data_IF_409306144855
#
_entry.id   IF_409306144855
#
_cell.length_a   1.000
_cell.length_b   1.000
_cell.length_c   1.000
_cell.angle_alpha   90.00
_cell.angle_beta   90.00
_cell.angle_gamma   90.00
#
_symmetry.space_group_name_H-M   'P 1'
#
loop_
_entity.id
_entity.type
_entity.pdbx_description
1 polymer ?
#
# COMPACT_ATOMS: atom_id res chain seq x y z
N UNK A 1 -12.35 -25.35 60.09
CA UNK A 1 -13.71 -26.30 59.03
C UNK A 1 -13.32 -25.37 57.67
N UNK A 2 -12.32 -26.55 56.87
CA UNK A 2 -12.87 -27.50 55.71
C UNK A 2 -13.32 -26.67 54.59
N UNK A 3 -12.26 -27.57 53.73
CA UNK A 3 -13.10 -27.71 52.14
C UNK A 3 -13.06 -26.54 51.61
N UNK A 4 -11.96 -26.33 50.30
CA UNK A 4 -11.39 -27.58 49.12
C UNK A 4 -12.44 -27.60 47.81
N UNK A 5 -11.78 -27.14 46.70
CA UNK A 5 -11.45 -27.14 45.39
C UNK A 5 -12.78 -26.69 44.87
N UNK A 6 -12.38 -26.68 43.41
CA UNK A 6 -13.38 -26.53 42.36
C UNK A 6 -12.79 -25.74 40.62
N UNK A 7 -12.08 -26.62 40.43
CA UNK A 7 -11.28 -26.69 38.67
C UNK A 7 -12.65 -27.15 38.03
N UNK A 8 -13.42 -26.28 37.09
CA UNK A 8 -13.74 -27.01 36.31
C UNK A 8 -13.81 -26.26 34.21
N UNK A 9 -12.80 -26.95 34.03
CA UNK A 9 -12.50 -26.71 32.18
C UNK A 9 -13.74 -26.73 31.40
N UNK A 10 -14.04 -25.93 30.60
CA UNK A 10 -15.62 -26.37 29.77
C UNK A 10 -14.81 -25.31 28.56
N UNK A 11 -14.55 -26.35 27.42
CA UNK A 11 -14.24 -26.24 26.03
C UNK A 11 -15.64 -26.21 25.61
N UNK A 12 -16.19 -24.97 24.77
CA UNK A 12 -16.67 -25.12 23.55
C UNK A 12 -16.52 -24.54 21.81
N UNK A 13 -16.00 -25.15 21.47
CA UNK A 13 -16.30 -25.51 19.56
C UNK A 13 -17.24 -25.17 19.38
N UNK A 14 -17.37 -24.35 18.45
CA UNK A 14 -18.52 -23.71 17.00
C UNK A 14 -18.21 -23.56 15.98
N UNK A 15 -18.23 -24.40 15.09
CA UNK A 15 -18.11 -24.36 13.73
C UNK A 15 -17.54 -23.19 12.48
N UNK A 16 -16.64 -23.38 12.34
CA UNK A 16 -16.40 -23.34 10.45
C UNK A 16 -17.73 -23.54 9.34
N UNK A 17 -18.16 -22.10 8.84
CA UNK A 17 -18.72 -22.46 7.73
C UNK A 17 -18.17 -21.99 6.46
N UNK A 18 -18.08 -22.88 5.60
CA UNK A 18 -17.46 -22.68 4.27
C UNK A 18 -18.56 -22.72 3.49
N UNK A 19 -18.64 -21.85 2.24
CA UNK A 19 -19.55 -21.89 1.21
C UNK A 19 -18.81 -21.38 0.24
N UNK A 20 -18.45 -21.63 -0.96
CA UNK A 20 -18.50 -21.70 -2.42
C UNK A 20 -18.64 -20.52 -2.93
N UNK A 21 -16.84 -20.55 -4.07
CA UNK A 21 -16.98 -19.76 -5.16
C UNK A 21 -18.34 -19.92 -6.11
N UNK A 22 -18.55 -18.49 -6.77
CA UNK A 22 -18.75 -18.70 -8.35
C UNK A 22 -18.40 -17.31 -8.92
N UNK A 23 -17.20 -17.58 -9.81
CA UNK A 23 -16.90 -16.84 -10.79
C UNK A 23 -18.06 -16.87 -12.03
N UNK A 24 -18.16 -15.43 -12.21
CA UNK A 24 -19.17 -14.71 -14.03
C UNK A 24 -18.63 -14.02 -14.44
N UNK A 25 -17.25 -14.05 -15.30
CA UNK A 25 -16.83 -12.70 -16.06
C UNK A 25 -17.67 -13.32 -17.19
N UNK A 26 -18.07 -12.58 -18.07
CA UNK A 26 -18.55 -12.57 -19.37
C UNK A 26 -18.29 -10.68 -19.95
N UNK A 27 -16.99 -10.64 -20.72
CA UNK A 27 -16.86 -9.66 -21.13
C UNK A 27 -17.10 -10.37 -22.64
N UNK A 28 -18.02 -9.30 -23.47
CA UNK A 28 -18.51 -9.51 -24.81
C UNK A 28 -17.85 -8.43 -25.63
N UNK A 29 -17.32 -8.55 -26.97
CA UNK A 29 -16.42 -8.05 -28.27
C UNK A 29 -14.72 -7.64 -27.58
N UNK A 30 -14.44 -7.78 -28.88
CA UNK A 30 -14.46 -7.46 -30.18
C UNK A 30 -13.58 -8.39 -31.51
N UNK A 31 -14.25 -8.85 -32.40
CA UNK A 31 -13.71 -9.28 -33.90
C UNK A 31 -11.90 -9.81 -33.73
N UNK A 32 -12.12 -10.96 -33.88
CA UNK A 32 -10.63 -11.81 -34.85
C UNK A 32 -11.29 -11.65 -36.21
N UNK A 33 -10.15 -11.16 -36.65
CA UNK A 33 -10.25 -11.06 -38.50
C UNK A 33 -9.45 -12.01 -39.09
N UNK A 34 -9.95 -13.03 -39.38
CA UNK A 34 -9.46 -13.69 -40.21
C UNK A 34 -8.53 -13.65 -40.98
N UNK A 35 -7.75 -14.38 -41.36
CA UNK A 35 -6.97 -15.50 -42.01
C UNK A 35 -5.92 -15.93 -41.88
N UNK A 36 -5.45 -17.13 -42.64
CA UNK A 36 -4.62 -18.27 -42.17
C UNK A 36 -3.09 -17.73 -43.25
N UNK A 37 -1.90 -18.06 -42.91
CA UNK A 37 -0.95 -18.64 -43.66
C UNK A 37 0.82 -18.28 -43.55
N UNK A 38 1.00 -19.12 -43.31
CA UNK A 38 3.15 -19.37 -43.66
C UNK A 38 3.73 -18.12 -44.50
N UNK A 39 5.01 -18.54 -43.51
CA UNK A 39 5.97 -17.65 -43.97
C UNK A 39 7.21 -17.22 -43.05
N UNK A 40 8.23 -17.72 -42.63
CA UNK A 40 9.52 -16.95 -42.08
C UNK A 40 10.49 -16.64 -43.39
N UNK A 41 11.21 -15.68 -43.32
CA UNK A 41 11.92 -15.31 -42.94
C UNK A 41 12.48 -13.37 -42.24
N UNK A 42 12.62 -13.20 -41.07
CA UNK A 42 13.79 -11.96 -41.02
C UNK A 42 12.84 -10.53 -40.28
N UNK A 43 12.85 -10.58 -39.43
CA UNK A 43 13.28 -8.72 -38.22
C UNK A 43 12.84 -7.59 -38.90
N UNK A 44 12.38 -6.53 -38.62
CA UNK A 44 13.09 -5.84 -37.49
C UNK A 44 11.98 -6.14 -35.66
N UNK A 45 12.93 -6.02 -35.11
CA UNK A 45 12.37 -6.01 -33.87
C UNK A 45 11.30 -4.32 -33.59
N UNK A 46 10.23 -4.51 -33.30
CA UNK A 46 9.51 -3.34 -32.60
C UNK A 46 10.49 -2.87 -31.27
N UNK A 47 11.12 -1.65 -31.64
CA UNK A 47 11.89 -0.88 -30.76
C UNK A 47 10.97 -0.79 -29.73
N UNK A 48 11.31 -0.59 -28.67
CA UNK A 48 10.88 -0.48 -27.47
C UNK A 48 10.36 1.24 -27.37
N UNK A 49 9.17 1.28 -27.18
CA UNK A 49 8.40 2.49 -26.64
C UNK A 49 9.59 2.50 -25.51
N UNK A 50 10.62 3.80 -25.45
CA UNK A 50 11.11 4.57 -24.20
C UNK A 50 9.90 5.20 -23.65
N UNK A 51 8.97 4.79 -23.01
CA UNK A 51 8.59 5.23 -21.76
C UNK A 51 9.62 6.50 -21.43
N UNK A 52 9.36 7.72 -22.03
CA UNK A 52 9.81 9.05 -21.99
C UNK A 52 9.76 9.46 -20.12
N UNK A 53 10.18 8.73 -18.97
CA UNK A 53 10.43 9.12 -17.58
C UNK A 53 9.91 10.41 -17.68
N UNK A 54 9.20 10.96 -16.72
CA UNK A 54 8.67 12.54 -17.30
C UNK A 54 9.99 13.36 -16.21
N UNK A 55 10.12 14.31 -17.15
CA UNK A 55 10.93 15.05 -16.56
C UNK A 55 10.70 15.57 -15.23
N UNK A 56 11.47 16.04 -14.35
CA UNK A 56 11.87 15.82 -12.62
C UNK A 56 10.90 17.75 -12.84
N UNK A 57 10.81 18.04 -13.72
CA UNK A 57 9.37 19.10 -13.27
C UNK A 57 8.42 18.98 -13.47
N UNK A 58 8.25 18.06 -14.17
CA UNK A 58 6.76 17.30 -14.70
C UNK A 58 6.18 16.65 -13.69
N UNK A 59 7.69 15.77 -12.83
CA UNK A 59 6.82 15.11 -11.61
C UNK A 59 6.46 16.10 -10.24
N UNK A 60 7.42 17.13 -10.13
CA UNK A 60 7.45 18.28 -8.85
C UNK A 60 5.77 19.04 -9.33
N UNK A 61 5.36 19.00 -10.56
CA UNK A 61 4.12 19.64 -10.77
C UNK A 61 3.01 18.57 -10.19
N UNK A 62 3.23 17.75 -11.33
CA UNK A 62 2.50 16.85 -10.55
C UNK A 62 2.06 16.01 -8.83
N UNK A 63 3.12 16.27 -8.25
CA UNK A 63 2.95 16.26 -7.34
C UNK A 63 2.57 17.30 -6.64
N UNK A 64 2.44 18.32 -6.47
CA UNK A 64 2.23 19.67 -6.25
C UNK A 64 0.42 19.51 -6.44
N UNK A 65 0.13 19.45 -7.42
CA UNK A 65 -0.99 19.17 -8.03
C UNK A 65 -2.38 18.45 -7.24
N UNK A 66 -1.85 16.68 -6.76
CA UNK A 66 -2.07 15.73 -5.94
C UNK A 66 -1.90 16.20 -3.98
N UNK A 67 -1.44 17.08 -3.86
CA UNK A 67 -0.74 17.36 -2.45
C UNK A 67 0.43 16.65 -2.07
N UNK A 68 1.21 15.73 -2.97
CA UNK A 68 2.31 14.82 -2.54
C UNK A 68 3.52 16.03 -2.04
N UNK A 69 3.39 15.20 -1.03
CA UNK A 69 5.28 15.93 -0.20
C UNK A 69 6.37 15.80 -1.38
N UNK A 70 7.16 16.42 -1.87
CA UNK A 70 8.17 15.91 -2.70
C UNK A 70 9.12 14.76 -1.79
N UNK A 71 9.75 14.34 -2.44
CA UNK A 71 10.73 12.77 -1.56
C UNK A 71 11.39 13.43 -0.75
N UNK A 72 11.86 12.99 0.56
CA UNK A 72 12.73 13.34 1.79
C UNK A 72 14.04 12.79 1.07
N UNK A 73 14.89 13.79 1.46
CA UNK A 73 16.72 13.25 1.68
C UNK A 73 16.88 14.11 2.69
N UNK A 74 18.06 13.85 2.65
CA UNK A 74 19.22 13.78 4.08
C UNK A 74 18.50 13.33 4.96
N UNK A 75 18.54 14.74 6.22
CA UNK A 75 18.13 14.45 7.46
C UNK A 75 16.77 14.20 7.68
N UNK A 76 16.08 15.39 6.71
CA UNK A 76 14.55 15.06 6.53
C UNK A 76 13.95 13.64 6.18
N UNK A 77 14.68 12.72 5.60
CA UNK A 77 14.60 11.48 5.17
C UNK A 77 14.64 10.37 6.52
N UNK A 78 15.94 10.69 7.28
CA UNK A 78 16.08 10.18 8.25
C UNK A 78 14.99 10.35 9.21
N UNK A 79 14.68 11.83 10.03
CA UNK A 79 13.23 11.90 10.82
C UNK A 79 12.28 11.49 10.45
N UNK A 80 11.63 11.14 8.79
CA UNK A 80 10.85 10.32 8.75
C UNK A 80 10.72 9.16 9.17
N UNK A 81 11.77 8.54 8.33
CA UNK A 81 12.00 7.16 9.06
C UNK A 81 12.05 6.96 11.03
N UNK A 82 12.46 7.60 11.37
CA UNK A 82 12.64 7.47 12.71
C UNK A 82 10.92 7.66 13.67
N UNK A 83 10.40 8.78 13.14
CA UNK A 83 8.97 8.89 12.85
C UNK A 83 8.33 7.65 12.82
N UNK A 84 8.25 6.89 11.86
CA UNK A 84 7.54 6.04 11.01
C UNK A 84 8.18 4.98 12.18
N UNK A 85 9.61 4.50 12.25
CA UNK A 85 9.69 3.57 13.26
C UNK A 85 9.23 3.48 14.79
N UNK A 86 9.40 4.27 15.35
CA UNK A 86 9.11 4.66 16.52
C UNK A 86 6.96 4.49 16.88
N UNK A 87 6.46 4.87 15.62
CA UNK A 87 4.98 4.36 15.16
C UNK A 87 4.68 2.61 14.96
N UNK A 88 5.75 2.01 13.94
CA UNK A 88 5.25 0.65 13.58
C UNK A 88 6.57 0.10 12.91
N UNK A 89 7.58 -0.31 14.27
CA UNK A 89 8.81 -0.54 13.94
C UNK A 89 9.27 -1.08 12.49
N UNK A 90 8.07 -1.77 12.32
CA UNK A 90 8.68 -3.08 11.02
C UNK A 90 8.12 -2.79 9.14
N UNK A 91 7.84 -1.36 9.44
CA UNK A 91 7.26 -0.62 8.48
C UNK A 91 8.51 0.18 7.69
N UNK A 92 9.54 0.33 8.59
CA UNK A 92 10.94 1.12 7.91
C UNK A 92 11.96 -0.04 7.59
N UNK A 93 11.90 -1.43 7.43
CA UNK A 93 12.21 -2.29 6.95
C UNK A 93 12.50 -1.92 5.47
N UNK A 94 11.76 -1.85 4.78
CA UNK A 94 12.08 -0.90 3.41
C UNK A 94 11.66 0.56 3.13
N UNK A 95 12.82 1.11 3.41
CA UNK A 95 12.68 2.67 4.04
C UNK A 95 12.37 3.30 2.82
N UNK A 96 12.64 2.82 1.16
CA UNK A 96 12.28 3.58 0.21
C UNK A 96 10.59 3.43 0.00
N UNK A 97 10.22 2.37 0.43
CA UNK A 97 8.62 1.68 0.33
C UNK A 97 8.21 2.61 1.51
N UNK A 98 8.64 2.96 2.77
CA UNK A 98 8.18 3.43 3.43
C UNK A 98 7.88 4.68 3.57
N UNK A 99 8.85 5.73 2.95
CA UNK A 99 9.04 6.81 2.40
C UNK A 99 8.01 7.45 1.10
N UNK A 100 7.60 6.18 0.49
CA UNK A 100 6.40 6.05 -1.13
C UNK A 100 5.35 5.67 0.01
N UNK A 101 5.39 5.26 0.61
CA UNK A 101 3.83 5.10 1.49
C UNK A 101 3.32 6.36 2.03
N UNK A 102 4.65 6.56 2.88
CA UNK A 102 4.27 8.10 3.45
C UNK A 102 3.77 9.15 2.58
N UNK A 103 4.32 9.36 1.84
CA UNK A 103 4.33 10.40 0.67
C UNK A 103 2.27 10.42 0.02
N UNK A 104 1.84 8.86 -0.47
CA UNK A 104 0.95 8.45 -0.80
C UNK A 104 -0.26 9.13 0.51
N UNK A 105 0.47 8.44 1.84
CA UNK A 105 -0.62 8.74 2.67
C UNK A 105 -1.18 10.24 2.98
N UNK A 106 0.32 11.11 3.00
CA UNK A 106 0.17 12.33 3.33
C UNK A 106 -1.06 13.36 2.04
N UNK A 107 -0.94 12.58 0.95
CA UNK A 107 -1.96 12.99 0.01
C UNK A 107 -3.40 12.42 0.46
N UNK A 108 -3.73 11.48 0.67
CA UNK A 108 -5.00 11.36 1.82
C UNK A 108 -5.47 11.96 2.85
N UNK A 109 -4.33 12.41 3.67
CA UNK A 109 -4.58 13.02 4.92
C UNK A 109 -4.69 14.48 4.30
N UNK A 110 -4.43 15.26 3.66
CA UNK A 110 -4.18 16.76 3.23
C UNK A 110 -5.38 16.67 2.22
N UNK A 111 -6.24 15.77 1.66
CA UNK A 111 -7.43 15.49 0.80
C UNK A 111 -8.09 15.28 1.75
N UNK A 112 -8.48 15.49 3.19
CA UNK A 112 -9.70 15.11 3.95
C UNK A 112 -10.10 13.58 3.64
N UNK A 113 -9.56 12.77 3.36
CA UNK A 113 -10.02 11.42 2.75
C UNK A 113 -10.48 10.74 4.37
N UNK A 114 -11.66 9.91 4.25
CA UNK A 114 -11.93 8.96 5.16
C UNK A 114 -11.66 8.12 5.12
N UNK A 115 -11.55 6.99 6.60
CA UNK A 115 -11.06 5.65 6.37
C UNK A 115 -9.29 6.01 6.57
N UNK A 116 -8.47 7.36 6.91
CA UNK A 116 -7.38 7.16 6.94
C UNK A 116 -6.53 5.72 8.03
N UNK A 117 -7.04 5.74 8.53
CA UNK A 117 -6.28 4.62 9.75
C UNK A 117 -6.08 3.24 8.97
N UNK A 118 -7.44 2.67 7.95
CA UNK A 118 -7.38 1.79 7.24
C UNK A 118 -6.50 2.10 5.91
N UNK A 119 -6.68 3.09 5.30
CA UNK A 119 -5.75 3.12 4.03
C UNK A 119 -4.49 3.28 4.92
N UNK A 120 -4.03 4.12 5.46
CA UNK A 120 -2.24 3.96 6.39
C UNK A 120 -2.24 2.17 6.52
N UNK A 121 -2.77 0.97 7.30
CA UNK A 121 -2.96 -0.02 7.65
C UNK A 121 -2.30 -0.99 6.11
N UNK A 122 -3.28 -0.59 5.02
CA UNK A 122 -3.27 -1.08 3.38
C UNK A 122 -2.15 -0.52 2.83
N UNK A 123 -1.38 0.52 3.00
CA UNK A 123 -0.44 1.03 2.42
C UNK A 123 1.18 0.97 2.92
N UNK A 124 0.92 0.60 4.24
CA UNK A 124 2.30 0.25 5.35
C UNK A 124 2.45 -1.18 4.97
N UNK A 125 1.13 -1.94 4.84
CA UNK A 125 1.20 -3.84 4.26
C UNK A 125 2.10 -4.32 2.88
N UNK A 126 3.13 -4.12 2.99
CA UNK A 126 4.13 -4.80 2.03
C UNK A 126 4.85 -5.34 1.98
N UNK A 127 5.15 -6.59 0.96
CA UNK A 127 5.98 -7.90 0.90
C UNK A 127 6.09 -8.68 2.40
N UNK A 128 6.31 -8.56 3.00
CA UNK A 128 6.40 -9.69 4.79
C UNK A 128 6.11 -8.85 5.69
N UNK A 129 5.65 -7.43 5.38
CA UNK A 129 5.32 -6.23 6.62
C UNK A 129 3.69 -6.26 6.17
N UNK A 130 3.30 -6.50 7.75
CA UNK A 130 1.62 -6.54 8.06
C UNK A 130 1.37 -5.23 8.79
N UNK A 131 0.43 -4.94 8.39
CA UNK A 131 0.28 -3.30 9.27
C UNK A 131 -1.10 -3.29 9.56
N UNK A 132 -1.28 -2.97 11.15
CA UNK A 132 -3.00 -3.47 11.64
C UNK A 132 -3.48 -1.87 11.35
N UNK A 133 -4.81 -1.49 11.77
CA UNK A 133 -5.37 -0.28 11.52
C UNK A 133 -4.81 0.12 12.59
N UNK A 134 -4.30 0.59 13.59
CA UNK A 134 -3.38 0.76 15.43
C UNK A 134 -2.46 1.08 14.45
N UNK A 135 -2.05 0.21 14.04
CA UNK A 135 -0.67 0.90 13.58
C UNK A 135 -0.44 1.96 12.21
N UNK A 136 -1.54 1.65 11.67
CA UNK A 136 -2.53 2.85 10.93
C UNK A 136 -2.65 4.24 11.42
N UNK A 137 -3.12 3.68 12.11
CA UNK A 137 -3.23 5.05 13.27
C UNK A 137 -2.27 6.09 13.85
N UNK A 138 -1.22 4.92 14.33
CA UNK A 138 -0.17 5.68 14.88
C UNK A 138 1.00 5.98 13.62
N UNK A 139 0.77 5.18 12.68
CA UNK A 139 1.79 6.03 11.69
C UNK A 139 1.25 7.44 10.95
N UNK A 140 -0.26 7.91 11.19
CA UNK A 140 -1.35 8.52 10.86
C UNK A 140 -0.51 10.05 11.91
N UNK A 141 -0.80 9.90 13.17
CA UNK A 141 -0.14 10.59 14.18
C UNK A 141 1.51 10.71 13.56
N UNK A 142 2.10 10.00 13.36
CA UNK A 142 3.69 10.49 13.59
C UNK A 142 3.62 11.37 12.06
N UNK A 143 3.00 11.00 11.02
CA UNK A 143 2.67 12.11 9.94
C UNK A 143 2.41 13.51 10.20
N UNK A 144 1.37 13.70 10.59
CA UNK A 144 1.20 14.58 11.10
C UNK A 144 1.78 15.38 11.85
N UNK A 145 2.43 15.07 13.52
CA UNK A 145 3.69 15.56 14.04
C UNK A 145 4.97 15.72 13.43
N UNK A 146 5.49 14.60 12.68
CA UNK A 146 6.51 14.96 11.91
C UNK A 146 6.96 16.60 11.07
N UNK A 147 5.23 16.89 10.73
CA UNK A 147 5.52 17.92 9.77
C UNK A 147 5.87 17.34 8.78
N UNK A 148 5.80 16.28 8.11
CA UNK A 148 6.04 15.39 6.74
C UNK A 148 5.17 16.04 5.59
N UNK A 149 3.91 15.28 6.31
CA UNK A 149 2.46 16.08 5.98
C UNK A 149 2.19 17.99 6.10
N UNK A 150 1.75 17.91 5.14
CA UNK A 150 1.31 19.49 4.46
C UNK A 150 0.02 19.52 5.06
N UNK A 151 -0.50 19.21 6.68
CA UNK A 151 -1.99 19.49 7.46
C UNK A 151 -2.38 20.96 7.83
#
# INVERSE_FOLDING_TARGET
MHHASGEILKTRTTTYAAILLTAAAALTACDDSTSSDSGKPASPKPSATAEKEPAQKQKDENHKAADIPPKPTGQKRQQLLDALAKAAPDVVRYEDKAIDAARNQCSSINGGGSTLDWAASQRFSYKDVTTTEAEGKAINDALKTSGFCTV
#
